data_IF_483287873506
#
_entry.id   IF_483287873506
#
_cell.length_a   1.000
_cell.length_b   1.000
_cell.length_c   1.000
_cell.angle_alpha   90.00
_cell.angle_beta   90.00
_cell.angle_gamma   90.00
#
_symmetry.space_group_name_H-M   'P 1'
#
loop_
_entity.id
_entity.type
_entity.pdbx_description
1 polymer ?
#
# COMPACT_ATOMS: atom_id res chain seq x y z
N UNK A 1 -44.44 -17.57 51.07
CA UNK A 1 -43.16 -17.03 50.76
C UNK A 1 -41.75 -18.07 50.07
N UNK A 2 -42.03 -18.42 48.91
CA UNK A 2 -40.91 -19.43 48.17
C UNK A 2 -41.42 -18.76 46.71
N UNK A 3 -39.78 -17.56 46.40
CA UNK A 3 -39.63 -17.10 45.03
C UNK A 3 -38.51 -18.64 44.48
N UNK A 4 -38.96 -19.27 42.77
CA UNK A 4 -37.89 -19.70 42.42
C UNK A 4 -36.94 -18.74 41.46
N UNK A 5 -35.43 -19.23 42.03
CA UNK A 5 -34.46 -18.51 41.11
C UNK A 5 -34.49 -19.11 39.73
N UNK A 6 -34.52 -18.07 38.95
CA UNK A 6 -34.66 -18.50 37.06
C UNK A 6 -32.94 -18.66 37.46
N UNK A 7 -32.44 -19.86 36.70
CA UNK A 7 -30.77 -19.59 36.01
C UNK A 7 -30.88 -18.51 34.90
N UNK A 8 -30.38 -17.60 34.64
CA UNK A 8 -30.28 -17.19 33.10
C UNK A 8 -28.65 -18.23 32.60
N UNK A 9 -28.79 -18.52 31.71
CA UNK A 9 -27.85 -19.09 30.93
C UNK A 9 -27.07 -17.77 30.35
N UNK A 10 -25.89 -17.64 30.65
CA UNK A 10 -24.51 -16.83 29.98
C UNK A 10 -24.36 -17.30 28.58
N UNK A 11 -25.33 -16.62 27.67
CA UNK A 11 -24.91 -16.96 26.49
C UNK A 11 -23.35 -16.32 25.90
N UNK A 12 -22.70 -17.67 25.55
CA UNK A 12 -21.40 -17.72 25.48
C UNK A 12 -21.18 -17.16 24.13
N UNK A 13 -21.04 -15.39 23.89
CA UNK A 13 -21.03 -15.20 22.41
C UNK A 13 -19.45 -15.67 21.93
N UNK A 14 -19.23 -16.32 21.11
CA UNK A 14 -18.53 -16.62 20.19
C UNK A 14 -17.76 -15.21 19.36
N UNK A 15 -16.99 -14.30 19.87
CA UNK A 15 -16.07 -13.03 19.09
C UNK A 15 -15.54 -13.93 18.32
N UNK A 16 -15.93 -14.67 16.76
CA UNK A 16 -14.94 -14.64 15.77
C UNK A 16 -14.03 -13.58 15.64
N UNK A 17 -12.87 -13.21 16.38
CA UNK A 17 -12.28 -12.30 15.02
C UNK A 17 -11.67 -12.86 14.08
N UNK A 18 -12.30 -12.81 13.26
CA UNK A 18 -11.60 -12.81 12.22
C UNK A 18 -10.75 -12.05 11.40
N UNK A 19 -9.02 -11.96 11.67
CA UNK A 19 -8.38 -11.58 11.68
C UNK A 19 -8.16 -11.81 9.85
N UNK A 20 -8.00 -10.24 9.38
CA UNK A 20 -7.51 -10.25 8.06
C UNK A 20 -6.66 -11.19 7.80
N UNK A 21 -6.78 -12.34 7.07
CA UNK A 21 -5.51 -12.89 6.19
C UNK A 21 -4.19 -12.07 6.24
N UNK A 22 -3.37 -11.86 7.15
CA UNK A 22 -2.41 -11.32 6.71
C UNK A 22 -1.58 -12.00 5.28
N UNK A 23 -1.63 -10.83 3.97
CA UNK A 23 -1.40 -11.06 2.85
C UNK A 23 0.56 -11.01 3.28
N UNK A 24 1.08 -12.11 2.72
CA UNK A 24 1.75 -12.83 3.15
C UNK A 24 2.83 -11.28 1.96
N UNK A 25 3.14 -10.49 2.91
CA UNK A 25 4.14 -9.36 2.30
C UNK A 25 5.17 -9.97 0.89
N UNK A 26 4.88 -9.96 0.05
CA UNK A 26 5.65 -10.49 -1.21
C UNK A 26 6.83 -9.76 -1.56
N UNK A 27 6.81 -8.36 -1.16
CA UNK A 27 8.07 -7.60 -0.94
C UNK A 27 8.43 -7.50 0.04
N UNK A 28 9.93 -7.11 0.39
CA UNK A 28 10.49 -6.78 1.53
C UNK A 28 10.19 -5.42 2.12
N UNK A 29 9.95 -5.20 3.34
CA UNK A 29 10.02 -3.77 3.94
C UNK A 29 10.50 -2.89 3.64
N UNK A 30 9.72 -2.17 3.60
CA UNK A 30 10.33 -0.46 3.38
C UNK A 30 10.89 0.17 4.39
N UNK A 31 11.85 0.52 4.04
CA UNK A 31 12.83 1.64 4.93
C UNK A 31 12.60 2.96 5.02
N UNK A 32 11.54 3.64 5.91
CA UNK A 32 10.99 5.16 5.85
C UNK A 32 12.14 5.69 6.46
N UNK A 33 13.55 5.52 6.72
CA UNK A 33 14.41 6.00 7.37
C UNK A 33 15.18 6.83 6.05
N UNK A 34 15.11 5.67 5.19
CA UNK A 34 16.17 6.27 3.65
C UNK A 34 14.83 6.83 3.00
N UNK A 35 13.68 7.12 2.90
CA UNK A 35 13.01 7.77 2.19
C UNK A 35 13.77 9.35 2.07
N UNK A 36 14.03 9.25 0.26
CA UNK A 36 14.10 10.35 -0.60
C UNK A 36 13.05 11.12 -1.33
N UNK A 37 13.06 12.21 -0.98
CA UNK A 37 11.71 13.28 -1.55
C UNK A 37 12.43 14.75 -2.18
N UNK A 38 12.27 14.61 -3.41
CA UNK A 38 12.66 15.37 -4.77
C UNK A 38 11.78 15.36 -5.61
N UNK A 39 11.72 16.94 -6.56
CA UNK A 39 10.87 16.86 -7.63
C UNK A 39 9.74 16.23 -8.20
N UNK A 40 8.78 16.70 -6.60
CA UNK A 40 7.60 15.71 -7.15
C UNK A 40 7.98 13.51 -7.37
N UNK A 41 8.56 13.54 -6.48
CA UNK A 41 8.78 12.07 -6.55
C UNK A 41 9.06 11.45 -5.17
N UNK A 42 8.39 10.82 -4.38
CA UNK A 42 9.06 9.91 -3.34
C UNK A 42 9.66 8.69 -3.40
N UNK A 43 10.76 8.43 -2.69
CA UNK A 43 11.35 7.06 -3.40
C UNK A 43 11.20 6.92 -1.70
N UNK A 44 10.78 5.20 -1.33
CA UNK A 44 11.49 4.83 -0.24
C UNK A 44 11.50 3.18 -0.44
N UNK A 45 12.88 3.54 -0.40
CA UNK A 45 13.93 1.81 -0.48
C UNK A 45 13.55 0.46 0.21
N UNK A 46 13.30 -0.26 -0.21
CA UNK A 46 12.98 -2.12 0.64
C UNK A 46 14.34 -1.85 1.49
N UNK A 47 14.47 -2.94 2.35
CA UNK A 47 15.44 -2.73 3.83
C UNK A 47 16.85 -3.30 3.30
N UNK A 48 17.95 -3.03 3.12
CA UNK A 48 19.35 -3.20 2.29
C UNK A 48 19.34 -3.42 1.31
N UNK A 49 18.80 -2.41 0.61
CA UNK A 49 18.66 -2.17 -1.05
C UNK A 49 18.13 -1.37 -1.41
N UNK A 50 18.84 -0.48 -2.67
CA UNK A 50 18.43 0.63 -3.50
C UNK A 50 17.38 0.28 -4.36
N UNK A 51 16.45 -0.29 -4.11
CA UNK A 51 15.45 -1.05 -5.33
C UNK A 51 14.49 -0.46 -4.08
N UNK A 52 12.92 -0.27 -4.73
CA UNK A 52 11.73 0.21 -3.81
C UNK A 52 10.97 1.52 -4.60
N UNK A 53 9.93 1.29 -4.55
CA UNK A 53 8.58 1.99 -5.04
C UNK A 53 9.05 3.63 -5.78
N UNK A 54 8.71 3.80 -6.38
CA UNK A 54 9.04 5.79 -6.69
C UNK A 54 6.96 5.92 -6.91
N UNK A 55 7.33 7.29 -6.16
CA UNK A 55 5.87 7.41 -6.09
C UNK A 55 5.71 8.53 -6.47
N UNK A 56 5.00 9.27 -7.17
CA UNK A 56 5.01 10.68 -7.98
C UNK A 56 3.94 11.37 -6.99
N UNK A 57 3.77 12.61 -6.74
CA UNK A 57 3.07 13.89 -5.95
C UNK A 57 2.59 14.69 -6.70
N UNK A 58 2.85 14.58 -8.40
CA UNK A 58 2.07 15.61 -9.62
C UNK A 58 2.04 14.73 -10.88
N UNK A 59 0.68 15.19 -11.15
CA UNK A 59 0.57 14.42 -12.19
C UNK A 59 0.02 15.60 -13.25
N UNK A 60 -0.41 15.35 -15.07
CA UNK A 60 -0.90 16.19 -15.84
C UNK A 60 -1.48 14.96 -16.69
N UNK A 61 -2.61 15.47 -17.28
CA UNK A 61 -3.42 14.49 -18.28
C UNK A 61 -2.97 15.16 -19.41
N UNK A 62 -2.50 14.07 -20.52
CA UNK A 62 -2.14 14.10 -21.64
C UNK A 62 -3.28 13.67 -22.94
N UNK A 63 -3.80 13.83 -23.86
CA UNK A 63 -4.40 13.40 -24.78
C UNK A 63 -3.57 12.67 -25.74
N UNK A 64 -3.81 10.97 -25.76
CA UNK A 64 -3.03 10.18 -26.66
C UNK A 64 -3.55 10.27 -28.12
N UNK A 65 -2.88 11.31 -28.59
CA UNK A 65 -3.11 11.77 -30.10
C UNK A 65 -4.52 12.36 -30.28
N UNK A 66 -4.56 12.08 -31.65
CA UNK A 66 -5.87 12.64 -31.74
C UNK A 66 -7.17 12.01 -32.12
N UNK A 67 -8.79 12.37 -32.15
CA UNK A 67 -9.34 11.31 -32.15
C UNK A 67 -9.15 10.24 -33.40
N UNK A 68 -9.69 9.28 -32.89
CA UNK A 68 -9.72 7.65 -33.70
C UNK A 68 -11.12 7.61 -34.33
N UNK A 69 -11.36 7.09 -35.31
CA UNK A 69 -13.19 6.77 -36.02
C UNK A 69 -13.21 5.46 -35.58
N UNK A 70 -14.08 4.76 -34.35
CA UNK A 70 -14.78 3.45 -34.42
C UNK A 70 -15.98 3.38 -34.05
N UNK A 71 -16.34 2.71 -35.27
CA UNK A 71 -17.68 2.42 -35.17
C UNK A 71 -18.71 3.38 -35.94
N UNK A 72 -17.71 4.80 -36.45
CA UNK A 72 -18.82 5.90 -36.75
C UNK A 72 -18.91 6.73 -35.63
N UNK A 73 -18.45 6.26 -34.23
CA UNK A 73 -17.83 7.59 -33.25
C UNK A 73 -16.73 7.61 -33.12
N UNK A 74 -15.85 9.01 -32.55
CA UNK A 74 -14.55 9.63 -32.65
C UNK A 74 -14.00 8.71 -31.09
N UNK A 75 -12.90 8.25 -31.42
CA UNK A 75 -12.55 7.63 -29.71
C UNK A 75 -11.37 8.58 -29.57
N UNK A 76 -10.85 8.96 -28.29
CA UNK A 76 -9.98 9.75 -27.88
C UNK A 76 -9.32 8.84 -25.88
N UNK A 77 -7.82 8.49 -25.99
CA UNK A 77 -7.50 8.46 -24.83
C UNK A 77 -7.13 9.55 -24.02
N UNK A 78 -7.33 9.71 -22.82
CA UNK A 78 -6.56 10.54 -22.34
C UNK A 78 -5.49 10.10 -20.85
N UNK A 79 -4.50 10.38 -20.80
CA UNK A 79 -3.71 9.54 -19.80
C UNK A 79 -3.14 10.26 -18.77
N UNK A 80 -3.62 10.03 -17.35
CA UNK A 80 -3.04 10.60 -16.14
C UNK A 80 -0.88 10.32 -16.42
N UNK A 81 -0.35 11.55 -16.22
CA UNK A 81 0.96 11.03 -16.59
C UNK A 81 1.67 12.00 -15.19
N UNK A 82 2.84 11.30 -15.10
CA UNK A 82 3.29 11.96 -13.95
C UNK A 82 3.96 13.33 -14.44
N UNK A 83 4.16 14.15 -13.94
CA UNK A 83 4.87 15.35 -14.39
C UNK A 83 6.41 15.47 -14.56
N UNK A 84 7.04 14.55 -13.75
CA UNK A 84 8.47 14.50 -13.33
C UNK A 84 9.22 13.96 -14.48
N UNK A 85 8.66 12.55 -15.27
CA UNK A 85 8.96 12.18 -16.52
C UNK A 85 8.81 12.85 -17.60
N UNK A 86 7.69 13.95 -17.61
CA UNK A 86 7.18 14.62 -18.52
C UNK A 86 8.23 15.92 -18.90
N UNK A 87 8.64 16.56 -17.62
CA UNK A 87 10.14 17.31 -17.22
C UNK A 87 11.17 16.99 -17.31
N UNK A 88 11.77 15.43 -17.39
CA UNK A 88 12.56 14.60 -17.74
C UNK A 88 13.58 15.21 -16.17
N UNK A 89 12.51 14.94 -15.37
CA UNK A 89 13.14 14.87 -14.26
C UNK A 89 13.58 13.78 -13.17
N UNK A 90 13.06 12.55 -14.18
CA UNK A 90 12.82 11.03 -13.63
C UNK A 90 14.36 10.45 -13.45
N UNK A 91 14.86 10.69 -15.07
CA UNK A 91 16.07 10.12 -15.07
C UNK A 91 17.07 10.59 -13.99
N UNK A 92 16.95 11.71 -13.79
CA UNK A 92 18.32 12.65 -12.85
C UNK A 92 18.05 11.84 -11.59
N UNK A 93 16.96 12.35 -11.19
CA UNK A 93 16.26 11.24 -9.46
C UNK A 93 17.20 10.45 -9.44
N UNK A 94 16.42 9.12 -10.73
CA UNK A 94 17.38 7.72 -10.44
C UNK A 94 18.17 7.68 -10.41
N UNK A 95 19.13 8.52 -11.49
CA UNK A 95 21.07 8.32 -11.73
C UNK A 95 21.35 8.89 -10.10
N UNK A 96 21.03 10.00 -10.10
CA UNK A 96 21.69 10.81 -8.59
C UNK A 96 21.89 9.82 -7.36
N UNK A 97 20.75 8.94 -7.41
CA UNK A 97 20.56 8.39 -5.89
C UNK A 97 20.36 7.19 -6.18
N UNK A 98 21.38 6.55 -7.25
CA UNK A 98 21.58 5.16 -7.58
C UNK A 98 20.42 4.58 -8.13
N UNK A 99 19.16 4.89 -7.61
CA UNK A 99 17.76 3.97 -7.23
C UNK A 99 17.36 2.48 -8.47
N UNK A 100 17.05 2.28 -8.44
CA UNK A 100 16.04 1.25 -8.77
C UNK A 100 14.77 1.08 -8.47
N UNK A 101 14.28 1.55 -9.78
CA UNK A 101 12.72 1.58 -9.55
C UNK A 101 11.49 0.45 -9.51
N UNK A 102 11.20 0.06 -8.26
CA UNK A 102 9.88 -1.21 -8.51
C UNK A 102 8.69 -0.53 -9.40
N UNK A 103 8.52 0.38 -9.74
CA UNK A 103 7.30 0.76 -10.77
C UNK A 103 6.10 0.54 -10.61
N UNK A 104 5.65 1.00 -9.54
CA UNK A 104 4.57 0.60 -8.58
C UNK A 104 3.60 2.26 -8.66
N UNK A 105 2.68 1.44 -9.37
CA UNK A 105 1.69 2.68 -9.38
C UNK A 105 0.32 2.44 -8.50
N UNK A 106 0.01 4.10 -8.85
CA UNK A 106 -1.25 3.55 -7.64
C UNK A 106 -2.46 2.92 -8.47
N UNK A 107 -3.15 2.33 -7.63
CA UNK A 107 -4.40 1.53 -7.90
C UNK A 107 -5.34 2.49 -8.54
N UNK A 108 -5.88 1.65 -10.00
CA UNK A 108 -6.59 1.90 -11.05
C UNK A 108 -8.24 2.32 -10.39
N UNK A 109 -8.56 1.79 -8.99
CA UNK A 109 -9.66 2.44 -8.62
C UNK A 109 -9.53 3.95 -8.00
N UNK A 110 -8.52 4.26 -7.64
CA UNK A 110 -7.93 5.71 -7.34
C UNK A 110 -8.16 6.79 -8.31
N UNK A 111 -8.72 6.44 -10.03
CA UNK A 111 -9.04 6.98 -10.73
C UNK A 111 -10.83 7.21 -10.96
N UNK A 112 -10.85 8.11 -11.29
CA UNK A 112 -12.36 8.44 -11.91
C UNK A 112 -12.37 9.26 -12.86
N UNK A 113 -13.46 9.47 -14.06
CA UNK A 113 -14.07 10.66 -14.91
C UNK A 113 -14.41 11.72 -14.28
N UNK A 114 -14.11 12.83 -14.01
CA UNK A 114 -14.83 14.23 -13.90
C UNK A 114 -16.34 13.92 -13.71
N UNK A 115 -17.44 14.62 -13.64
CA UNK A 115 -18.45 14.88 -13.48
C UNK A 115 -19.08 15.26 -14.94
N UNK A 116 -18.68 16.11 -15.16
CA UNK A 116 -18.25 17.66 -16.29
C UNK A 116 -18.54 16.60 -17.26
N UNK A 117 -17.28 15.73 -17.43
CA UNK A 117 -17.35 14.61 -19.03
C UNK A 117 -18.04 13.64 -18.67
N UNK A 118 -18.20 13.09 -17.69
CA UNK A 118 -19.46 11.90 -17.74
C UNK A 118 -20.72 12.58 -17.99
N UNK A 119 -21.03 13.64 -17.83
CA UNK A 119 -22.52 14.43 -17.46
C UNK A 119 -22.47 14.85 -19.21
N UNK A 120 -21.58 15.46 -19.78
CA UNK A 120 -20.96 15.99 -21.24
C UNK A 120 -21.44 14.24 -21.88
N UNK A 121 -21.19 13.73 -22.01
CA UNK A 121 -21.27 12.05 -22.31
C UNK A 121 -21.76 11.17 -22.08
N UNK A 122 -23.38 11.04 -21.23
CA UNK A 122 -24.02 10.57 -20.65
C UNK A 122 -25.47 10.49 -21.66
N UNK A 123 -24.97 10.67 -22.67
CA UNK A 123 -25.84 10.29 -23.89
C UNK A 123 -25.33 8.77 -25.12
N UNK A 124 -24.29 8.67 -24.63
CA UNK A 124 -23.84 7.54 -25.40
C UNK A 124 -24.36 6.05 -24.42
N UNK A 125 -24.09 5.38 -25.19
CA UNK A 125 -24.56 4.58 -24.92
C UNK A 125 -23.78 3.60 -23.79
N UNK A 126 -24.22 2.29 -22.75
CA UNK A 126 -23.71 1.99 -22.01
C UNK A 126 -22.19 1.31 -22.07
N UNK A 127 -22.01 0.93 -23.49
CA UNK A 127 -20.89 0.39 -23.94
C UNK A 127 -20.02 1.44 -23.88
N UNK A 128 -20.11 2.94 -24.23
CA UNK A 128 -19.19 3.98 -24.90
C UNK A 128 -19.02 4.73 -23.67
N UNK A 129 -19.73 4.57 -22.52
CA UNK A 129 -19.43 6.05 -21.55
C UNK A 129 -18.31 6.10 -21.00
N UNK A 130 -17.54 7.28 -20.25
CA UNK A 130 -16.46 7.59 -20.21
C UNK A 130 -16.08 6.48 -19.18
N UNK A 131 -15.15 5.82 -19.50
CA UNK A 131 -14.07 4.37 -18.82
C UNK A 131 -12.47 4.93 -18.47
N UNK A 132 -12.41 4.27 -16.98
CA UNK A 132 -11.31 4.33 -16.74
C UNK A 132 -10.62 3.35 -17.34
N UNK A 133 -9.30 3.23 -17.81
CA UNK A 133 -8.26 2.10 -17.82
C UNK A 133 -7.05 1.74 -17.09
N UNK A 134 -6.82 0.64 -16.60
CA UNK A 134 -5.89 0.47 -16.31
C UNK A 134 -4.55 1.38 -16.62
N UNK A 135 -3.99 2.16 -15.92
CA UNK A 135 -2.36 2.61 -16.22
C UNK A 135 -1.41 1.62 -17.02
N UNK A 136 -0.49 1.90 -17.63
CA UNK A 136 0.96 1.19 -17.54
C UNK A 136 2.23 2.53 -17.36
N UNK A 137 3.10 2.15 -16.56
CA UNK A 137 4.35 2.85 -16.31
C UNK A 137 4.92 3.71 -17.43
N UNK A 138 4.78 4.70 -16.91
CA UNK A 138 4.95 5.61 -15.89
C UNK A 138 3.03 6.46 -15.88
N UNK A 139 2.10 5.69 -16.71
CA UNK A 139 0.92 6.07 -16.76
C UNK A 139 0.25 5.60 -15.51
N UNK A 140 -0.32 6.40 -14.54
CA UNK A 140 -1.40 5.78 -13.51
C UNK A 140 -2.65 5.63 -13.68
N UNK A 141 -2.88 6.06 -14.04
CA UNK A 141 -4.76 5.41 -15.58
C UNK A 141 -4.85 6.31 -16.58
N UNK A 142 -5.78 5.64 -17.58
CA UNK A 142 -6.10 6.39 -18.79
C UNK A 142 -8.37 6.28 -18.72
N UNK A 143 -8.26 7.37 -19.37
CA UNK A 143 -9.33 7.66 -19.85
C UNK A 143 -9.88 7.40 -20.96
N UNK A 144 -10.66 6.64 -21.26
CA UNK A 144 -11.62 6.32 -22.99
C UNK A 144 -12.78 7.04 -22.85
N UNK A 145 -12.63 7.98 -23.96
CA UNK A 145 -14.07 8.68 -24.24
C UNK A 145 -13.86 8.40 -25.49
N UNK A 146 -16.00 8.04 -25.83
CA UNK A 146 -16.49 8.21 -26.87
C UNK A 146 -17.10 9.43 -27.13
N UNK A 147 -17.12 9.61 -28.39
CA UNK A 147 -18.10 11.29 -28.41
C UNK A 147 -18.60 11.02 -29.82
N UNK A 148 -19.42 11.79 -30.24
CA UNK A 148 -20.25 11.92 -31.74
C UNK A 148 -19.23 12.69 -32.47
N UNK A 149 -18.81 13.33 -33.63
CA UNK A 149 -17.85 13.46 -34.63
C UNK A 149 -18.53 15.71 -34.54
N UNK A 150 -19.85 15.75 -34.38
CA UNK A 150 -20.43 17.09 -34.19
C UNK A 150 -19.90 17.55 -32.25
N UNK A 151 -19.61 16.90 -31.21
CA UNK A 151 -19.27 17.11 -30.05
C UNK A 151 -17.91 16.95 -30.03
N UNK A 152 -16.95 17.10 -31.09
CA UNK A 152 -15.14 16.84 -31.06
C UNK A 152 -14.92 18.01 -30.52
N UNK A 153 -14.80 19.36 -31.36
CA UNK A 153 -14.56 20.60 -30.49
C UNK A 153 -14.93 20.90 -29.29
N UNK A 154 -15.75 20.65 -28.53
CA UNK A 154 -16.38 20.79 -27.14
C UNK A 154 -15.79 20.22 -26.14
N UNK A 155 -15.66 18.46 -26.67
CA UNK A 155 -14.50 17.67 -25.87
C UNK A 155 -13.75 18.02 -25.92
N UNK A 156 -12.60 18.20 -26.89
CA UNK A 156 -11.77 18.61 -27.11
C UNK A 156 -10.87 20.13 -25.52
N UNK A 157 -12.05 21.03 -26.02
CA UNK A 157 -12.16 21.81 -25.70
C UNK A 157 -12.20 21.72 -23.68
N UNK A 158 -12.60 21.20 -23.50
CA UNK A 158 -13.00 20.38 -22.17
C UNK A 158 -11.28 19.62 -21.58
N UNK A 159 -10.86 18.83 -22.44
CA UNK A 159 -9.80 18.21 -22.19
C UNK A 159 -8.57 19.52 -21.89
N UNK A 160 -8.27 20.30 -22.82
CA UNK A 160 -7.32 20.94 -22.86
C UNK A 160 -7.43 21.81 -22.08
N UNK A 161 -8.90 22.48 -21.27
CA UNK A 161 -9.33 23.49 -20.29
C UNK A 161 -8.93 23.03 -18.47
N UNK A 162 -9.65 21.95 -18.39
CA UNK A 162 -9.98 21.37 -17.31
C UNK A 162 -9.54 19.98 -16.92
N UNK A 163 -9.11 19.38 -15.54
CA UNK A 163 -9.49 17.73 -15.64
C UNK A 163 -10.41 17.24 -16.33
N UNK A 164 -10.22 16.18 -16.82
CA UNK A 164 -11.13 15.00 -17.39
C UNK A 164 -11.33 13.55 -16.54
N UNK A 165 -9.93 13.71 -15.46
CA UNK A 165 -9.76 12.42 -14.36
C UNK A 165 -9.44 13.34 -13.47
N UNK A 166 -10.26 12.63 -12.70
CA UNK A 166 -9.64 12.65 -10.54
C UNK A 166 -8.88 11.78 -10.61
N UNK A 167 -7.33 11.89 -9.33
CA UNK A 167 -6.86 10.51 -8.85
C UNK A 167 -7.04 11.22 -7.57
N UNK A 168 -7.55 10.10 -6.75
CA UNK A 168 -7.44 10.33 -5.37
C UNK A 168 -7.25 8.93 -4.99
N UNK A 169 -5.58 8.58 -4.18
CA UNK A 169 -4.85 7.60 -3.58
C UNK A 169 -3.90 7.84 -2.28
N UNK A 170 -4.79 7.24 -1.18
CA UNK A 170 -3.64 7.58 -0.03
C UNK A 170 -2.95 6.30 0.06
N UNK A 171 -1.24 6.42 -0.39
CA UNK A 171 -0.16 5.37 0.30
C UNK A 171 0.30 5.19 1.37
N UNK A 172 0.09 4.56 2.57
CA UNK A 172 0.29 3.96 3.51
C UNK A 172 1.13 4.11 4.12
N UNK A 173 2.55 5.40 4.29
CA UNK A 173 3.38 5.19 4.34
C UNK A 173 3.99 5.40 6.05
N UNK A 174 4.77 5.47 6.30
CA UNK A 174 5.00 5.97 7.78
C UNK A 174 6.50 6.72 7.79
N UNK A 175 6.29 8.01 9.08
CA UNK A 175 6.72 8.77 9.24
C UNK A 175 8.62 8.14 9.00
N UNK A 176 9.68 9.29 9.04
CA UNK A 176 11.10 8.62 8.42
C UNK A 176 11.95 8.75 9.96
N UNK A 177 11.07 9.20 10.58
CA UNK A 177 11.96 8.91 12.59
C UNK A 177 10.80 8.41 12.89
N UNK A 178 10.15 7.32 12.12
CA UNK A 178 9.37 5.94 12.94
C UNK A 178 10.59 4.84 13.66
N UNK A 179 10.11 4.39 15.24
CA UNK A 179 10.80 3.69 15.47
C UNK A 179 11.22 2.87 15.13
N UNK A 180 12.22 2.20 15.32
CA UNK A 180 12.83 0.97 14.54
C UNK A 180 13.03 -0.31 16.28
N UNK A 181 12.39 -1.07 15.95
CA UNK A 181 12.55 -2.25 16.99
C UNK A 181 13.53 -3.43 16.40
N UNK A 182 14.61 -3.68 17.10
CA UNK A 182 15.31 -4.82 17.01
C UNK A 182 15.05 -6.39 17.25
N UNK A 183 14.53 -7.04 16.20
CA UNK A 183 14.26 -7.95 16.86
C UNK A 183 15.31 -9.09 16.60
N UNK A 184 16.49 -9.00 16.48
CA UNK A 184 17.29 -9.94 16.87
C UNK A 184 17.31 -9.83 18.18
N UNK A 185 17.52 -9.38 19.50
CA UNK A 185 17.54 -9.79 20.69
C UNK A 185 16.55 -10.86 21.22
N UNK A 186 15.11 -10.18 20.67
CA UNK A 186 13.97 -10.89 20.95
C UNK A 186 14.11 -12.22 20.55
N UNK A 187 14.52 -12.79 19.32
CA UNK A 187 14.42 -13.42 18.42
C UNK A 187 15.72 -14.86 19.52
N UNK A 188 16.76 -14.24 19.51
CA UNK A 188 17.73 -14.90 20.35
C UNK A 188 17.14 -15.45 21.80
N UNK A 189 16.35 -14.04 22.75
CA UNK A 189 16.10 -15.24 23.80
C UNK A 189 14.92 -15.93 23.56
N UNK A 190 13.80 -16.00 22.64
CA UNK A 190 13.09 -17.03 22.17
C UNK A 190 13.72 -18.04 21.81
N UNK A 191 14.85 -18.46 21.16
CA UNK A 191 15.09 -19.46 20.21
C UNK A 191 16.18 -19.99 21.82
N UNK A 192 16.45 -19.00 22.59
CA UNK A 192 17.07 -19.04 24.22
C UNK A 192 16.13 -20.34 24.70
N UNK A 193 15.31 -19.51 24.83
CA UNK A 193 13.98 -20.14 25.65
C UNK A 193 13.46 -21.31 24.90
N UNK A 194 14.13 -22.17 24.06
CA UNK A 194 13.30 -23.29 23.12
C UNK A 194 11.62 -22.88 22.44
N UNK A 195 11.54 -21.68 22.48
CA UNK A 195 10.33 -21.61 21.62
C UNK A 195 10.36 -21.30 20.15
N UNK A 196 11.61 -21.03 19.72
CA UNK A 196 12.13 -20.48 18.50
C UNK A 196 12.98 -21.47 17.96
N UNK A 197 12.79 -21.95 16.98
CA UNK A 197 14.08 -23.09 16.43
C UNK A 197 14.53 -22.56 15.20
N UNK A 198 16.34 -22.01 14.81
CA UNK A 198 16.43 -21.12 13.69
C UNK A 198 16.41 -22.56 12.52
N UNK A 199 16.10 -22.98 11.38
CA UNK A 199 16.18 -23.70 10.28
C UNK A 199 17.39 -22.24 9.22
N UNK A 200 17.45 -23.32 8.05
CA UNK A 200 18.17 -22.67 6.65
C UNK A 200 17.40 -21.60 6.02
N UNK A 201 15.80 -21.41 6.51
CA UNK A 201 14.34 -20.86 5.76
C UNK A 201 14.42 -19.67 6.59
N UNK A 202 14.91 -19.81 8.00
CA UNK A 202 14.89 -18.58 9.32
C UNK A 202 14.39 -19.41 10.16
N UNK A 203 13.10 -18.65 11.38
CA UNK A 203 12.87 -19.41 12.29
C UNK A 203 11.12 -20.05 12.44
N UNK A 204 10.76 -20.88 13.36
CA UNK A 204 9.89 -21.39 13.22
C UNK A 204 9.81 -21.54 14.89
N UNK A 205 8.26 -21.73 15.36
CA UNK A 205 8.28 -22.33 16.25
C UNK A 205 6.63 -23.05 16.28
N UNK A 206 5.98 -23.52 17.47
CA UNK A 206 4.65 -23.65 18.00
C UNK A 206 3.76 -21.88 17.67
N UNK A 207 2.75 -21.65 17.25
CA UNK A 207 2.33 -20.22 16.73
C UNK A 207 1.54 -19.82 18.43
N UNK A 208 1.05 -20.52 19.20
CA UNK A 208 0.42 -20.55 20.51
C UNK A 208 1.69 -20.34 21.20
N UNK A 209 3.00 -20.91 21.71
CA UNK A 209 4.11 -20.26 22.15
C UNK A 209 4.59 -19.12 21.70
N UNK A 210 4.76 -18.93 20.39
CA UNK A 210 5.47 -17.40 19.80
C UNK A 210 4.35 -16.35 20.50
N UNK A 211 3.16 -16.62 20.44
CA UNK A 211 2.42 -15.14 20.88
C UNK A 211 2.29 -15.67 22.04
N UNK A 212 2.09 -16.46 22.96
CA UNK A 212 2.30 -16.24 24.50
C UNK A 212 3.78 -15.93 25.00
N UNK A 213 4.43 -16.99 24.63
CA UNK A 213 6.38 -16.20 25.53
C UNK A 213 6.44 -14.94 24.82
N UNK A 214 6.40 -14.41 23.76
CA UNK A 214 6.57 -13.42 23.20
C UNK A 214 5.79 -12.42 23.47
N UNK A 215 4.55 -11.98 24.16
CA UNK A 215 4.02 -10.95 25.16
C UNK A 215 4.54 -10.97 26.47
N UNK A 216 4.51 -12.19 27.04
CA UNK A 216 5.11 -12.21 28.83
C UNK A 216 6.67 -11.76 28.49
N UNK A 217 7.30 -12.01 27.51
CA UNK A 217 8.61 -11.10 27.21
C UNK A 217 8.62 -9.80 27.06
N UNK A 218 7.38 -9.06 26.24
CA UNK A 218 7.30 -7.77 25.99
C UNK A 218 6.89 -7.17 27.47
N UNK A 219 5.86 -7.85 28.36
CA UNK A 219 5.73 -7.58 29.77
C UNK A 219 6.98 -7.48 30.64
N UNK A 220 8.22 -8.69 30.82
CA UNK A 220 8.83 -8.77 31.68
C UNK A 220 10.44 -7.56 30.97
N UNK A 221 10.71 -7.52 29.83
CA UNK A 221 11.68 -6.72 29.53
C UNK A 221 11.06 -5.87 28.36
N UNK A 222 10.39 -4.70 28.60
CA UNK A 222 9.69 -4.13 28.11
C UNK A 222 11.21 -3.36 27.26
N UNK A 223 12.30 -3.39 27.00
CA UNK A 223 13.37 -2.50 26.75
C UNK A 223 13.76 -3.08 25.79
N UNK A 224 13.31 -4.04 25.36
CA UNK A 224 13.68 -5.08 23.95
C UNK A 224 12.59 -4.54 22.96
N UNK A 225 11.10 -3.98 23.46
CA UNK A 225 10.54 -3.52 22.19
C UNK A 225 10.57 -2.42 21.96
N UNK A 226 11.41 -1.80 22.64
CA UNK A 226 11.81 -0.16 22.19
C UNK A 226 10.20 0.72 22.16
N UNK A 227 9.86 0.77 23.25
CA UNK A 227 8.52 1.59 23.31
C UNK A 227 8.52 1.66 25.01
N UNK A 228 7.90 2.71 25.46
CA UNK A 228 7.13 3.05 26.94
C UNK A 228 5.59 2.17 26.89
N UNK A 229 5.23 2.04 25.61
CA UNK A 229 3.91 1.36 25.79
C UNK A 229 4.35 -0.70 25.10
N UNK A 230 4.48 -1.75 25.95
CA UNK A 230 5.04 -2.64 25.68
C UNK A 230 4.40 -3.53 24.33
N UNK A 231 3.07 -3.38 24.39
CA UNK A 231 1.76 -3.61 23.67
C UNK A 231 2.00 -3.38 21.88
N UNK A 232 2.82 -1.93 21.56
CA UNK A 232 2.98 -1.64 20.41
C UNK A 232 4.23 -2.36 19.80
N UNK A 233 5.71 -2.65 20.48
CA UNK A 233 6.74 -3.24 19.85
C UNK A 233 6.48 -4.65 20.04
N UNK A 234 5.76 -5.27 20.89
CA UNK A 234 4.93 -6.54 20.80
C UNK A 234 4.72 -7.14 19.29
N UNK A 235 3.16 -6.12 19.26
CA UNK A 235 2.49 -5.91 18.16
C UNK A 235 3.44 -6.36 16.41
N UNK A 236 4.49 -4.93 16.57
CA UNK A 236 5.73 -4.85 15.78
C UNK A 236 6.13 -6.41 15.13
N UNK A 237 6.62 -6.70 16.54
CA UNK A 237 7.37 -7.65 16.71
C UNK A 237 6.83 -8.88 15.92
N UNK A 238 5.31 -9.27 16.16
CA UNK A 238 4.28 -10.46 15.94
C UNK A 238 3.80 -10.35 14.49
N UNK A 239 4.05 -9.49 14.03
CA UNK A 239 3.43 -8.87 12.50
C UNK A 239 4.47 -9.39 11.12
N UNK A 240 5.65 -9.49 11.98
CA UNK A 240 6.96 -10.19 11.67
C UNK A 240 6.95 -11.69 10.98
N UNK A 241 5.91 -12.56 11.83
CA UNK A 241 5.77 -14.17 11.65
C UNK A 241 4.40 -13.83 10.72
N UNK A 242 4.52 -14.95 9.36
CA UNK A 242 3.22 -15.64 9.17
C UNK A 242 2.87 -17.13 10.52
N UNK A 243 1.34 -16.70 10.69
CA UNK A 243 0.91 -17.62 11.70
C UNK A 243 -0.17 -18.20 11.01
N UNK A 244 0.06 -19.84 11.32
CA UNK A 244 -0.81 -20.46 10.99
C UNK A 244 -1.11 -21.33 12.07
N UNK A 245 -2.86 -21.09 12.59
CA UNK A 245 -3.01 -21.22 14.08
C UNK A 245 -3.95 -22.46 13.47
N UNK A 246 -3.94 -22.65 12.61
CA UNK A 246 -4.99 -24.25 12.84
C UNK A 246 -3.37 -25.22 12.50
N UNK A 247 -2.76 -24.79 11.55
CA UNK A 247 -1.73 -26.10 11.53
C UNK A 247 -0.42 -25.71 13.06
N UNK A 248 -0.83 -24.56 13.84
CA UNK A 248 0.03 -24.22 14.90
C UNK A 248 1.30 -23.95 14.52
N UNK A 249 1.61 -23.23 13.61
CA UNK A 249 2.95 -22.75 13.08
C UNK A 249 3.36 -21.28 13.00
N UNK A 250 4.07 -20.60 13.57
CA UNK A 250 4.84 -19.39 13.12
C UNK A 250 5.69 -19.48 12.55
N UNK A 251 6.43 -18.60 11.97
CA UNK A 251 7.27 -18.67 10.82
C UNK A 251 7.96 -17.07 10.08
N UNK A 252 9.31 -17.26 10.58
CA UNK A 252 9.22 -15.82 10.25
C UNK A 252 11.21 -16.37 9.37
N UNK A 253 10.78 -15.46 8.00
CA UNK A 253 12.41 -15.55 6.88
C UNK A 253 13.51 -14.98 7.69
N UNK A 254 14.48 -15.66 7.15
CA UNK A 254 15.72 -15.54 7.06
C UNK A 254 15.76 -13.80 7.55
N UNK A 255 15.79 -13.33 5.74
CA UNK A 255 15.09 -11.86 5.48
C UNK A 255 14.25 -10.86 7.03
N UNK A 256 13.47 -11.37 7.25
CA UNK A 256 13.07 -10.45 8.09
C UNK A 256 13.68 -10.82 9.63
N UNK A 257 14.09 -12.16 9.91
CA UNK A 257 14.81 -12.20 11.39
C UNK A 257 16.10 -11.51 11.09
N UNK A 258 17.08 -11.03 10.37
CA UNK A 258 18.01 -10.12 10.26
C UNK A 258 17.82 -9.07 10.27
N UNK A 259 16.32 -8.37 10.18
CA UNK A 259 16.38 -6.79 9.54
C UNK A 259 15.51 -6.33 11.04
N UNK A 260 15.13 -4.92 11.52
CA UNK A 260 14.99 -4.10 12.32
C UNK A 260 13.07 -4.65 11.85
N UNK A 261 12.46 -3.91 12.65
CA UNK A 261 11.08 -3.30 12.26
C UNK A 261 10.54 -2.55 12.38
N UNK A 262 9.47 -1.86 11.60
CA UNK A 262 9.12 -0.22 11.92
C UNK A 262 8.05 -0.49 12.73
N UNK A 263 8.03 0.63 13.99
CA UNK A 263 6.94 0.80 14.74
C UNK A 263 6.38 2.03 13.72
N UNK A 264 5.37 1.84 13.18
CA UNK A 264 4.69 2.71 12.02
C UNK A 264 4.25 3.91 12.72
N UNK A 265 5.06 4.81 12.40
CA UNK A 265 3.86 6.43 13.04
C UNK A 265 3.27 6.66 11.33
N UNK A 266 2.12 6.80 11.86
CA UNK A 266 1.84 6.86 10.10
C UNK A 266 1.89 8.49 9.42
N UNK A 267 2.29 8.29 8.12
CA UNK A 267 2.56 9.40 7.78
C UNK A 267 1.81 9.34 6.17
N UNK A 268 0.72 8.86 5.78
CA UNK A 268 0.18 8.70 4.76
C UNK A 268 0.63 9.62 3.41
N UNK A 269 1.35 9.22 2.02
CA UNK A 269 1.56 10.40 1.19
C UNK A 269 -0.04 10.04 0.37
N UNK A 270 -0.32 11.32 0.53
CA UNK A 270 -1.60 11.78 -0.74
C UNK A 270 -1.12 11.67 -1.52
N UNK A 271 -1.55 11.40 -2.76
CA UNK A 271 -1.99 11.81 -3.89
C UNK A 271 -2.95 11.99 -4.70
N UNK A 272 -3.46 13.70 -5.52
CA UNK A 272 -4.18 14.00 -5.85
C UNK A 272 -3.85 14.79 -7.05
N UNK A 273 -5.05 14.73 -7.98
CA UNK A 273 -5.42 15.44 -9.64
C UNK A 273 -6.81 15.39 -9.58
N UNK A 274 -7.07 16.58 -10.39
CA UNK A 274 -8.44 16.95 -10.76
C UNK A 274 -9.46 17.55 -9.73
#
# INVERSE_FOLDING_TARGET
MRLPYVLSAAVLGLLTFVAPAAHAQTDPPLDYARTIEQSDMVFVPYVGMNRGPVYYTSYEQVPNGSPTNVSGMRKLIVNLFPKAHRQNLYNGFISQYGITDAKVLPPATACQPTEEIANLLSYMPAGYTPRILAGNYPIACSLSLFFMSESEAEVLAIINSRPVITLRASIPLCDKASQKLNISPINQRLVTDKVLTSTSTGLTGNSWDVLFESSRLALLSPSLFVTSDPQVGWEAYIKAFTLDLNAQTATMSTTTAGQPVYICTPDPLVLQFG
#
